data_IF_556065905311
#
_entry.id   IF_556065905311
#
_cell.length_a   1.000
_cell.length_b   1.000
_cell.length_c   1.000
_cell.angle_alpha   90.00
_cell.angle_beta   90.00
_cell.angle_gamma   90.00
#
_symmetry.space_group_name_H-M   'P 1'
#
loop_
_entity.id
_entity.type
_entity.pdbx_description
1 polymer ?
#
# COMPACT_ATOMS: atom_id res chain seq x y z
N UNK A 1 -3.26 -22.98 -10.14
CA UNK A 1 -2.88 -23.80 -8.61
C UNK A 1 -4.62 -23.88 -8.69
N UNK A 2 -5.13 -24.67 -8.44
CA UNK A 2 -6.50 -24.93 -8.55
C UNK A 2 -7.33 -23.66 -7.79
N UNK A 3 -8.64 -23.09 -7.99
CA UNK A 3 -9.47 -22.37 -7.70
C UNK A 3 -10.01 -22.20 -6.41
N UNK A 4 -9.55 -23.75 -5.38
CA UNK A 4 -10.01 -24.16 -4.19
C UNK A 4 -8.87 -23.52 -3.25
N UNK A 5 -7.79 -23.16 -3.65
CA UNK A 5 -6.77 -22.20 -2.65
C UNK A 5 -6.80 -21.05 -2.68
N UNK A 6 -7.39 -20.39 -3.56
CA UNK A 6 -7.83 -18.83 -4.13
C UNK A 6 -8.62 -18.08 -2.55
N UNK A 7 -9.62 -18.89 -2.38
CA UNK A 7 -10.46 -18.54 -1.05
C UNK A 7 -10.30 -19.05 0.29
N UNK A 8 -8.88 -19.10 0.51
CA UNK A 8 -8.86 -20.30 1.56
C UNK A 8 -8.49 -18.99 2.79
N UNK A 9 -8.13 -17.79 2.45
CA UNK A 9 -8.04 -16.72 3.77
C UNK A 9 -9.36 -15.87 4.16
N UNK A 10 -10.06 -15.92 2.78
CA UNK A 10 -11.36 -14.87 3.04
C UNK A 10 -12.76 -14.70 3.64
N UNK A 11 -13.04 -16.19 3.77
CA UNK A 11 -13.97 -16.62 4.95
C UNK A 11 -14.36 -16.37 6.29
N UNK A 12 -12.85 -16.58 6.62
CA UNK A 12 -12.19 -16.43 8.29
C UNK A 12 -11.90 -15.07 8.54
N UNK A 13 -11.99 -13.93 7.88
CA UNK A 13 -11.18 -12.64 9.04
C UNK A 13 -12.88 -12.01 9.74
N UNK A 14 -13.53 -12.38 9.54
CA UNK A 14 -14.60 -11.73 10.54
C UNK A 14 -14.81 -12.56 12.05
N UNK A 15 -14.62 -13.87 11.85
CA UNK A 15 -14.00 -14.80 13.03
C UNK A 15 -12.65 -14.83 14.10
N UNK A 16 -11.97 -14.70 13.04
CA UNK A 16 -10.21 -15.15 13.71
C UNK A 16 -9.69 -13.80 14.28
N UNK A 17 -9.20 -14.21 15.11
CA UNK A 17 -8.11 -13.43 15.29
C UNK A 17 -6.71 -12.92 14.78
N UNK A 18 -6.10 -11.87 14.98
CA UNK A 18 -5.36 -11.34 14.25
C UNK A 18 -4.13 -12.59 14.43
N UNK A 19 -3.67 -13.26 15.07
CA UNK A 19 -2.80 -14.16 15.77
C UNK A 19 -3.31 -15.50 15.09
N UNK A 20 -4.41 -16.11 14.62
CA UNK A 20 -4.94 -17.10 13.74
C UNK A 20 -4.82 -17.15 12.44
N UNK A 21 -5.18 -15.55 11.58
CA UNK A 21 -5.21 -15.47 10.46
C UNK A 21 -3.82 -15.51 10.13
N UNK A 22 -2.68 -14.94 10.99
CA UNK A 22 -1.59 -14.62 10.83
C UNK A 22 -0.94 -16.66 10.75
N UNK A 23 -0.73 -17.39 11.48
CA UNK A 23 -0.77 -18.54 11.29
C UNK A 23 -1.42 -19.26 10.42
N UNK A 24 -2.55 -19.11 9.59
CA UNK A 24 -2.68 -19.33 8.68
C UNK A 24 -2.87 -18.46 6.78
N UNK A 25 -1.90 -17.71 7.33
CA UNK A 25 -1.73 -17.12 6.11
C UNK A 25 0.01 -17.44 6.65
N UNK A 26 0.46 -17.59 6.87
CA UNK A 26 1.91 -18.78 6.91
C UNK A 26 2.06 -20.29 6.26
N UNK A 27 0.88 -20.45 6.62
CA UNK A 27 0.51 -22.18 5.70
C UNK A 27 0.52 -21.63 4.46
N UNK A 28 0.31 -20.73 3.83
CA UNK A 28 0.63 -20.17 2.08
C UNK A 28 1.46 -20.12 1.65
N UNK A 29 2.44 -20.15 2.06
CA UNK A 29 3.77 -20.10 1.98
C UNK A 29 4.52 -18.48 1.33
N UNK A 30 5.82 -18.51 0.63
CA UNK A 30 6.27 -17.57 0.03
C UNK A 30 5.05 -16.93 -1.17
N UNK A 31 5.06 -18.21 -2.02
CA UNK A 31 4.50 -18.10 -3.37
C UNK A 31 3.15 -17.78 -3.21
N UNK A 32 2.47 -17.89 -1.98
CA UNK A 32 1.01 -18.21 -1.64
C UNK A 32 0.64 -16.74 -1.40
N UNK A 33 1.70 -15.98 -0.40
CA UNK A 33 1.47 -14.53 -0.06
C UNK A 33 1.36 -13.70 -1.12
N UNK A 34 2.42 -14.13 -2.23
CA UNK A 34 3.06 -13.01 -3.31
C UNK A 34 1.62 -13.18 -4.34
N UNK A 35 1.05 -13.69 -4.22
CA UNK A 35 -0.25 -14.34 -5.01
C UNK A 35 -1.31 -13.32 -4.80
N UNK A 36 -1.48 -13.24 -3.11
CA UNK A 36 -3.02 -12.71 -2.66
C UNK A 36 -2.99 -11.61 -3.74
N UNK A 37 -4.01 -10.46 -4.18
CA UNK A 37 -4.25 -9.05 -4.53
C UNK A 37 -3.66 -8.23 -3.71
N UNK A 38 -3.51 -7.30 -3.99
CA UNK A 38 -3.23 -5.79 -3.48
C UNK A 38 -4.17 -5.84 -2.03
N UNK A 39 -5.43 -5.95 -2.23
CA UNK A 39 -6.29 -5.39 -1.85
C UNK A 39 -6.49 -6.63 -0.71
N UNK A 40 -6.79 -8.06 -1.13
CA UNK A 40 -6.72 -8.71 0.02
C UNK A 40 -5.22 -8.82 1.31
N UNK A 41 -4.31 -8.34 0.65
CA UNK A 41 -2.68 -8.57 1.26
C UNK A 41 -3.45 -7.22 2.54
N UNK A 42 -3.62 -6.14 1.93
CA UNK A 42 -3.66 -5.11 2.90
C UNK A 42 -4.82 -5.57 4.24
N UNK A 43 -6.05 -5.89 3.64
CA UNK A 43 -7.03 -5.91 4.54
C UNK A 43 -6.40 -6.96 5.59
N UNK A 44 -5.72 -8.11 5.28
CA UNK A 44 -4.93 -8.88 5.93
C UNK A 44 -3.70 -8.03 7.03
N UNK A 45 -3.17 -7.45 6.38
CA UNK A 45 -2.08 -6.82 7.09
C UNK A 45 -3.05 -5.88 8.13
N UNK A 46 -3.99 -5.31 7.95
CA UNK A 46 -4.81 -4.13 8.65
C UNK A 46 -5.47 -5.10 9.66
N UNK A 47 -6.28 -6.06 9.48
CA UNK A 47 -6.45 -7.36 10.57
C UNK A 47 -6.12 -8.00 11.74
N UNK A 48 -4.67 -8.22 11.31
CA UNK A 48 -3.20 -8.92 12.01
C UNK A 48 -3.11 -8.04 12.77
N UNK A 49 -2.68 -6.53 12.35
CA UNK A 49 -2.04 -5.38 13.17
C UNK A 49 -0.78 -5.36 12.62
N UNK A 50 -0.22 -3.84 12.58
CA UNK A 50 1.16 -3.67 12.55
C UNK A 50 2.04 -4.32 13.19
N UNK A 51 1.92 -4.44 14.07
CA UNK A 51 3.41 -5.40 14.97
C UNK A 51 3.86 -6.35 14.40
N UNK A 52 2.66 -7.18 14.20
CA UNK A 52 2.29 -8.61 14.25
C UNK A 52 2.77 -8.93 12.42
N UNK A 53 2.39 -7.92 11.86
CA UNK A 53 2.24 -8.84 10.54
C UNK A 53 4.06 -8.33 9.66
N UNK A 54 4.93 -8.48 10.17
CA UNK A 54 6.63 -8.50 10.08
C UNK A 54 6.46 -9.73 8.75
N UNK A 55 6.11 -11.40 9.49
CA UNK A 55 6.42 -12.07 8.65
C UNK A 55 5.07 -11.91 7.07
N UNK A 56 4.72 -11.36 7.25
CA UNK A 56 3.49 -11.41 6.15
C UNK A 56 4.27 -10.17 5.11
N UNK A 57 5.42 -9.17 6.05
CA UNK A 57 6.18 -8.12 4.57
C UNK A 57 7.31 -8.80 3.68
N UNK A 58 7.75 -9.93 5.00
CA UNK A 58 9.19 -10.70 4.10
C UNK A 58 8.78 -11.30 3.15
N UNK A 59 7.61 -11.76 2.95
CA UNK A 59 7.05 -12.80 1.69
C UNK A 59 6.37 -12.12 0.92
N UNK A 60 5.82 -10.78 1.19
CA UNK A 60 4.72 -9.96 -0.14
C UNK A 60 5.37 -9.90 -1.66
N UNK A 61 4.89 -9.22 -2.54
CA UNK A 61 5.52 -9.06 -3.18
C UNK A 61 5.43 -7.44 -3.48
N UNK A 62 6.83 -6.60 -4.31
CA UNK A 62 6.72 -5.42 -4.60
C UNK A 62 5.44 -4.16 -4.50
N UNK A 63 4.63 -4.94 -5.46
CA UNK A 63 3.56 -4.34 -5.69
C UNK A 63 2.22 -4.49 -4.12
N UNK A 64 2.84 -5.43 -3.30
CA UNK A 64 1.72 -5.48 -1.87
C UNK A 64 2.47 -4.28 -1.37
N UNK A 65 4.12 -4.24 -1.27
CA UNK A 65 4.12 -3.18 -0.12
C UNK A 65 3.91 -1.40 -0.61
N UNK A 66 4.07 -1.33 -2.42
CA UNK A 66 3.52 -0.11 -2.73
C UNK A 66 2.23 0.02 -2.32
N UNK A 67 0.91 -0.96 -2.46
CA UNK A 67 -0.42 -0.82 -2.27
C UNK A 67 -0.56 -0.45 -0.76
N UNK A 68 0.35 -0.98 0.08
CA UNK A 68 0.19 -1.23 1.22
C UNK A 68 0.54 0.40 1.91
N UNK A 69 1.54 0.79 1.70
CA UNK A 69 2.65 2.16 1.65
C UNK A 69 1.33 3.69 0.79
N UNK A 70 0.31 3.21 -0.29
CA UNK A 70 -0.26 4.37 -0.94
C UNK A 70 -1.33 4.47 0.02
N UNK A 71 -1.32 3.45 1.04
CA UNK A 71 -2.95 3.97 2.05
C UNK A 71 -2.64 4.72 3.10
N UNK A 72 -0.90 3.74 3.72
CA UNK A 72 -0.63 3.98 5.18
C UNK A 72 0.05 4.91 5.59
N UNK A 73 0.42 6.04 4.34
CA UNK A 73 1.71 6.96 5.11
C UNK A 73 0.64 8.39 4.88
N UNK A 74 -0.26 8.76 4.51
CA UNK A 74 -0.78 9.40 3.95
C UNK A 74 -1.76 10.52 5.62
N UNK A 75 -2.16 11.89 5.33
CA UNK A 75 -2.93 12.72 5.93
C UNK A 75 -3.50 13.73 5.30
N UNK A 76 -4.80 13.57 4.66
CA UNK A 76 -5.20 13.86 3.45
C UNK A 76 -4.33 13.85 2.29
N UNK A 77 -4.01 14.86 1.74
CA UNK A 77 -3.05 15.04 0.56
C UNK A 77 -1.34 14.94 0.93
N UNK A 78 -1.35 14.59 1.71
CA UNK A 78 0.37 14.84 2.30
C UNK A 78 1.04 13.23 3.01
N UNK A 79 1.64 13.24 2.65
CA UNK A 79 2.32 12.04 4.04
C UNK A 79 3.12 12.48 5.26
N UNK A 80 2.62 11.78 5.80
CA UNK A 80 2.80 12.08 7.62
C UNK A 80 4.45 11.10 7.69
N UNK A 81 5.42 12.20 8.27
CA UNK A 81 6.49 12.03 8.53
C UNK A 81 6.51 10.38 9.87
N UNK A 82 5.65 11.07 10.31
CA UNK A 82 5.48 9.45 11.57
C UNK A 82 4.77 8.26 11.18
N UNK A 83 4.43 8.79 10.46
CA UNK A 83 3.52 6.92 9.75
C UNK A 83 4.64 6.87 8.90
N UNK A 84 5.51 7.24 8.05
CA UNK A 84 6.60 7.06 7.10
C UNK A 84 7.89 6.26 8.12
N UNK A 85 7.76 6.81 9.54
CA UNK A 85 8.90 5.87 9.84
C UNK A 85 8.35 4.99 10.59
N UNK A 86 7.23 4.67 10.98
CA UNK A 86 6.35 3.69 11.55
C UNK A 86 6.46 2.26 10.39
N UNK A 87 6.23 2.68 9.39
CA UNK A 87 5.77 1.83 7.84
C UNK A 87 7.77 1.61 8.14
N UNK A 88 8.43 2.24 7.70
CA UNK A 88 9.61 1.68 7.29
C UNK A 88 10.23 1.18 8.17
N UNK A 89 9.86 1.51 9.02
CA UNK A 89 10.76 0.98 10.38
C UNK A 89 10.53 -0.90 10.34
N UNK A 90 9.24 -1.09 10.03
CA UNK A 90 8.48 -2.76 9.96
C UNK A 90 9.06 -3.31 8.66
N UNK A 91 9.19 -2.70 7.56
CA UNK A 91 10.04 -3.00 6.67
C UNK A 91 11.29 -3.63 6.73
N UNK A 92 11.83 -2.52 7.35
CA UNK A 92 13.36 -2.45 7.68
C UNK A 92 13.45 -3.60 7.95
N UNK A 93 12.73 -4.22 9.54
CA UNK A 93 12.93 -5.46 10.49
C UNK A 93 12.52 -6.68 9.20
N UNK A 94 11.23 -6.51 8.54
CA UNK A 94 11.14 -7.37 7.59
C UNK A 94 12.09 -7.69 6.60
N UNK A 95 13.14 -6.96 5.55
CA UNK A 95 14.01 -7.19 4.96
C UNK A 95 14.69 -6.09 4.69
N UNK A 96 15.90 -5.21 5.57
CA UNK A 96 16.27 -4.19 5.21
C UNK A 96 17.28 -3.92 4.05
N UNK A 97 17.55 -5.50 3.45
CA UNK A 97 18.39 -5.43 1.94
C UNK A 97 17.79 -4.54 0.96
N UNK A 98 16.21 -5.49 1.16
CA UNK A 98 15.02 -5.24 -0.02
C UNK A 98 14.66 -4.17 0.36
N UNK A 99 14.05 -3.21 1.40
CA UNK A 99 13.63 -2.02 1.19
C UNK A 99 14.78 -0.88 0.82
N UNK A 100 16.14 -1.52 0.98
CA UNK A 100 17.51 -0.71 0.68
C UNK A 100 16.97 0.03 -0.62
N UNK A 101 17.05 -1.35 -1.67
CA UNK A 101 16.71 -1.60 -3.28
C UNK A 101 15.57 -0.91 -3.53
N UNK A 102 14.68 -1.31 -3.28
CA UNK A 102 13.43 -0.34 -3.68
C UNK A 102 13.75 0.91 -3.11
N UNK A 103 13.67 1.65 -2.18
CA UNK A 103 14.09 2.76 -2.11
C UNK A 103 15.12 3.74 -2.66
N UNK A 104 15.56 2.71 -3.25
CA UNK A 104 16.61 3.84 -4.18
C UNK A 104 16.25 3.18 -5.85
N UNK A 105 15.41 2.67 -6.08
CA UNK A 105 14.02 2.53 -7.47
C UNK A 105 12.60 2.92 -7.27
N UNK A 106 11.88 2.44 -6.82
CA UNK A 106 10.71 2.36 -7.18
C UNK A 106 10.11 3.50 -5.95
N UNK A 107 10.68 3.67 -4.96
CA UNK A 107 10.64 4.10 -3.23
C UNK A 107 11.28 5.35 -3.71
N UNK A 108 12.12 5.89 -4.75
CA UNK A 108 12.87 7.34 -4.47
C UNK A 108 12.30 8.35 -4.30
N UNK A 109 11.16 8.80 -4.91
CA UNK A 109 10.69 9.75 -4.15
C UNK A 109 10.19 9.68 -2.71
N UNK A 110 10.01 8.86 -2.31
CA UNK A 110 9.79 8.73 -0.79
C UNK A 110 10.95 8.44 0.27
N UNK A 111 12.05 8.03 -0.21
CA UNK A 111 13.12 8.20 0.08
C UNK A 111 14.05 10.03 0.33
N UNK A 112 13.74 10.46 -0.64
CA UNK A 112 14.23 11.56 -0.33
C UNK A 112 12.98 12.55 0.34
N UNK A 113 11.96 12.06 0.24
CA UNK A 113 11.27 13.25 1.20
C UNK A 113 10.87 12.69 2.75
N UNK A 114 11.26 11.65 2.92
CA UNK A 114 11.69 11.09 4.40
C UNK A 114 12.75 11.44 5.15
N UNK A 115 14.07 11.98 4.04
CA UNK A 115 15.29 11.68 4.60
C UNK A 115 15.60 13.18 4.72
N UNK A 116 14.46 13.80 3.93
CA UNK A 116 15.09 15.27 3.80
C UNK A 116 13.82 16.25 4.94
N UNK A 117 12.76 15.72 5.71
CA UNK A 117 12.12 16.01 6.17
C UNK A 117 12.97 15.63 7.84
N UNK A 118 13.54 14.15 7.82
CA UNK A 118 14.18 13.74 8.84
C UNK A 118 15.33 14.08 9.27
N UNK A 119 16.29 14.61 8.16
CA UNK A 119 17.69 14.47 8.38
C UNK A 119 18.20 15.77 7.92
N UNK A 120 19.18 16.28 9.20
CA UNK A 120 20.61 17.80 8.80
C UNK A 120 21.45 16.87 8.04
N UNK A 121 21.68 17.08 6.81
CA UNK A 121 23.11 16.73 6.31
C UNK A 121 23.90 17.95 5.77
N UNK A 122 24.57 17.68 6.33
CA UNK A 122 26.44 18.64 5.74
C UNK A 122 27.30 18.05 5.49
N UNK A 123 28.09 18.86 4.15
CA UNK A 123 28.90 18.26 3.62
C UNK A 123 30.23 18.91 3.63
N UNK A 124 30.91 18.20 4.00
CA UNK A 124 32.22 18.32 4.52
C UNK A 124 33.07 18.97 3.21
N UNK A 125 33.48 20.36 2.76
CA UNK A 125 33.68 20.90 1.79
C UNK A 125 35.04 21.48 2.06
N UNK A 126 35.94 20.95 2.98
CA UNK A 126 37.00 22.25 2.86
C UNK A 126 37.99 21.94 4.27
N UNK A 127 38.89 23.02 4.75
CA UNK A 127 39.85 23.21 5.83
C UNK A 127 39.14 23.68 6.52
N UNK A 128 37.87 24.15 6.90
CA UNK A 128 37.04 24.35 7.82
C UNK A 128 36.50 22.94 8.84
N UNK A 129 36.62 22.17 8.01
CA UNK A 129 35.63 21.11 8.84
C UNK A 129 34.31 20.99 8.75
N UNK A 130 33.80 19.87 8.58
CA UNK A 130 32.05 20.06 8.86
C UNK A 130 31.64 20.19 10.01
N UNK A 131 31.00 20.87 10.91
CA UNK A 131 30.39 20.55 12.31
C UNK A 131 30.20 19.40 13.18
N UNK A 132 31.20 19.12 13.23
CA UNK A 132 31.36 18.31 14.91
C UNK A 132 30.79 18.53 15.79
N UNK A 133 29.46 18.66 15.45
CA UNK A 133 28.33 18.93 16.80
C UNK A 133 27.92 17.92 17.62
N UNK A 134 27.23 17.94 18.62
CA UNK A 134 26.71 16.71 19.26
C UNK A 134 25.96 16.24 18.26
N UNK A 135 25.66 14.84 18.58
CA UNK A 135 25.02 14.15 17.59
C UNK A 135 25.02 13.60 15.97
N UNK A 136 25.56 14.52 15.41
CA UNK A 136 26.33 14.25 13.82
C UNK A 136 27.39 12.58 14.38
N UNK A 137 26.69 11.90 12.75
CA UNK A 137 27.55 10.91 12.66
C UNK A 137 28.43 10.90 10.61
N UNK A 138 28.98 10.17 11.20
CA UNK A 138 29.41 9.75 9.52
C UNK A 138 29.65 8.50 9.07
N UNK A 139 29.38 8.02 7.66
CA UNK A 139 30.02 6.77 7.16
C UNK A 139 30.60 6.45 6.49
N UNK A 140 31.31 7.77 5.79
CA UNK A 140 32.36 8.11 4.28
C UNK A 140 32.88 9.66 4.55
N UNK A 141 33.31 9.91 5.32
CA UNK A 141 33.83 10.89 6.07
C UNK A 141 33.07 12.22 4.83
N UNK A 142 32.52 12.34 4.71
CA UNK A 142 32.66 13.21 3.51
C UNK A 142 31.15 13.96 3.88
N UNK A 143 29.76 13.04 4.15
CA UNK A 143 28.60 13.55 4.93
C UNK A 143 28.24 13.13 5.88
N UNK A 144 28.38 14.66 6.72
CA UNK A 144 27.66 14.44 8.23
C UNK A 144 26.18 14.77 8.47
N UNK A 145 25.32 13.34 8.77
CA UNK A 145 24.40 14.07 9.19
C UNK A 145 24.23 13.36 10.53
N UNK A 146 22.66 14.64 11.19
CA UNK A 146 22.05 14.56 12.34
C UNK A 146 20.76 13.98 12.11
N UNK A 147 20.18 13.04 12.71
CA UNK A 147 18.73 12.94 12.77
C UNK A 147 18.11 13.76 13.58
N UNK A 148 17.23 14.66 13.19
CA UNK A 148 16.21 15.61 13.60
C UNK A 148 15.82 15.18 14.83
N UNK A 149 14.83 14.04 14.79
CA UNK A 149 14.23 13.80 15.93
C UNK A 149 14.88 12.47 16.46
N UNK A 150 15.57 12.51 17.83
CA UNK A 150 15.85 11.74 18.93
C UNK A 150 14.80 10.30 18.59
N UNK A 151 14.12 10.26 18.84
CA UNK A 151 13.06 9.03 18.40
C UNK A 151 13.02 7.97 17.61
N UNK A 152 13.89 9.04 15.99
CA UNK A 152 14.17 8.13 15.19
C UNK A 152 15.34 7.79 14.87
N UNK A 153 16.23 7.99 15.62
CA UNK A 153 17.87 7.43 15.71
C UNK A 153 18.15 6.31 15.54
N UNK A 154 17.75 5.16 15.82
CA UNK A 154 18.37 4.39 15.43
C UNK A 154 17.96 3.97 14.46
N UNK A 155 16.70 3.75 14.48
CA UNK A 155 16.08 3.07 13.28
C UNK A 155 16.48 4.07 11.57
N UNK A 156 16.93 5.71 11.91
CA UNK A 156 17.30 5.90 10.65
C UNK A 156 18.77 5.97 10.22
N UNK A 157 19.28 5.55 11.38
CA UNK A 157 20.96 5.76 11.34
C UNK A 157 21.21 3.87 10.93
N UNK A 158 20.78 3.03 11.04
CA UNK A 158 20.46 1.49 10.86
C UNK A 158 19.79 1.54 9.69
N UNK A 159 19.10 2.10 8.79
CA UNK A 159 18.43 2.76 7.60
C UNK A 159 19.56 3.16 6.60
N UNK A 160 20.25 3.96 7.09
CA UNK A 160 21.54 4.94 6.11
C UNK A 160 22.77 4.14 6.02
N UNK A 161 22.84 3.41 7.46
CA UNK A 161 24.08 2.21 7.15
C UNK A 161 23.73 1.35 6.23
N UNK A 162 22.50 0.74 5.89
CA UNK A 162 22.30 0.15 5.18
C UNK A 162 21.89 0.43 3.42
N UNK A 163 21.77 1.47 3.72
CA UNK A 163 21.91 2.44 1.85
C UNK A 163 23.31 2.19 1.42
N UNK A 164 24.25 2.74 2.78
CA UNK A 164 25.55 2.92 2.10
C UNK A 164 26.37 1.54 1.89
N UNK A 165 25.89 0.42 2.70
CA UNK A 165 26.56 -1.04 2.52
C UNK A 165 26.01 -1.78 0.85
N UNK A 166 24.54 -0.97 0.93
CA UNK A 166 23.98 -1.70 -0.34
C UNK A 166 24.65 -1.45 -1.25
N UNK A 167 25.32 -0.18 -1.82
CA UNK A 167 25.16 0.91 -3.06
C UNK A 167 25.55 2.22 -2.39
N UNK A 168 26.50 2.49 -2.05
CA UNK A 168 27.78 3.76 -1.94
C UNK A 168 27.38 4.80 -2.62
N UNK A 169 27.42 4.51 -4.24
CA UNK A 169 27.19 5.44 -5.29
C UNK A 169 25.79 5.98 -5.11
N UNK A 170 24.44 5.38 -4.91
CA UNK A 170 22.96 5.51 -4.78
C UNK A 170 23.43 6.58 -3.74
N UNK A 171 23.87 5.96 -2.21
CA UNK A 171 23.55 6.43 -1.03
C UNK A 171 24.20 7.86 -0.67
N UNK A 172 25.68 8.33 -1.61
CA UNK A 172 25.85 9.86 -2.05
C UNK A 172 24.99 10.39 -3.00
N UNK A 173 24.33 10.36 -3.85
CA UNK A 173 23.58 10.27 -4.93
C UNK A 173 22.35 10.98 -3.73
N UNK A 174 21.82 9.96 -3.64
CA UNK A 174 20.79 10.34 -2.53
C UNK A 174 20.90 11.49 -1.52
N UNK A 175 21.98 11.56 -1.07
CA UNK A 175 22.16 12.35 0.33
C UNK A 175 23.00 13.77 -0.31
N UNK A 176 23.62 14.01 -1.87
CA UNK A 176 23.67 15.47 -2.36
C UNK A 176 22.56 15.85 -2.71
N UNK A 177 21.40 14.91 -3.22
CA UNK A 177 20.25 15.45 -3.55
C UNK A 177 19.37 16.03 -2.78
N UNK A 178 19.65 15.78 -1.68
CA UNK A 178 18.89 16.38 -0.07
C UNK A 178 19.13 17.84 -0.39
N UNK A 179 19.96 18.50 -0.45
CA UNK A 179 20.43 19.59 -0.64
C UNK A 179 19.52 20.46 -1.42
N UNK A 180 19.18 20.11 -2.89
CA UNK A 180 18.32 20.55 -3.68
C UNK A 180 16.69 20.34 -3.91
N UNK A 181 16.14 19.80 -2.64
CA UNK A 181 14.73 18.57 -2.57
C UNK A 181 13.88 20.00 -3.03
N UNK A 182 13.21 20.57 -3.53
CA UNK A 182 11.68 21.47 -3.81
C UNK A 182 11.12 21.01 -2.98
N UNK A 183 10.33 20.96 -1.52
CA UNK A 183 9.39 19.99 -0.98
C UNK A 183 8.07 20.26 -1.20
N UNK A 184 7.40 21.26 -2.00
CA UNK A 184 6.04 21.55 -2.38
C UNK A 184 5.87 20.65 -3.51
N UNK A 185 6.62 20.49 -4.21
CA UNK A 185 6.94 19.75 -5.76
C UNK A 185 7.13 18.35 -5.35
N UNK A 186 7.78 17.47 -4.60
CA UNK A 186 8.19 16.12 -4.16
C UNK A 186 6.76 15.76 -3.67
N UNK A 187 6.18 16.50 -2.73
CA UNK A 187 4.48 16.28 -2.11
C UNK A 187 3.44 16.18 -3.04
N UNK A 188 3.63 17.30 -3.94
CA UNK A 188 2.85 16.78 -5.23
C UNK A 188 2.93 15.89 -6.11
N UNK A 189 4.10 15.30 -6.28
CA UNK A 189 4.43 14.40 -7.71
C UNK A 189 4.27 12.95 -6.66
N UNK A 190 4.64 12.99 -5.12
CA UNK A 190 4.02 11.54 -4.66
C UNK A 190 2.56 11.85 -4.30
N UNK A 191 1.90 12.52 -4.49
CA UNK A 191 0.50 12.80 -4.13
C UNK A 191 0.09 12.37 -5.88
N UNK A 192 0.37 12.78 -6.64
CA UNK A 192 -0.06 12.50 -8.32
C UNK A 192 0.01 10.79 -8.29
N UNK A 193 1.68 10.39 -8.14
CA UNK A 193 1.78 9.14 -8.78
C UNK A 193 0.96 7.95 -7.49
N UNK A 194 0.80 7.98 -6.04
CA UNK A 194 -0.12 7.84 -5.32
C UNK A 194 -1.53 7.49 -6.14
N UNK A 195 -2.18 8.67 -6.25
CA UNK A 195 -3.45 8.89 -6.78
C UNK A 195 -3.36 8.32 -8.02
N UNK A 196 -2.79 8.19 -9.04
CA UNK A 196 -2.30 7.23 -10.22
C UNK A 196 -2.50 5.41 -9.84
N UNK A 197 -1.59 5.57 -8.99
CA UNK A 197 -1.98 3.88 -8.77
C UNK A 197 -3.21 3.88 -7.99
N UNK A 198 -3.74 4.12 -6.97
CA UNK A 198 -4.55 3.96 -6.45
C UNK A 198 -5.97 3.53 -7.38
N UNK A 199 -6.47 4.57 -8.45
CA UNK A 199 -6.93 4.72 -9.08
C UNK A 199 -7.72 3.47 -10.04
N UNK A 200 -6.11 3.05 -10.15
CA UNK A 200 -6.67 1.17 -10.75
C UNK A 200 -7.31 0.46 -10.10
N UNK A 201 -7.31 0.29 -9.02
CA UNK A 201 -7.78 -0.15 -7.56
C UNK A 201 -8.92 0.06 -7.27
N UNK A 202 -9.71 1.41 -8.06
CA UNK A 202 -10.94 1.86 -7.61
C UNK A 202 -11.18 2.95 -7.13
N UNK A 203 -10.13 3.31 -6.06
CA UNK A 203 -9.99 4.79 -5.20
C UNK A 203 -9.71 6.20 -6.23
N UNK A 204 -11.58 6.52 -7.06
CA UNK A 204 -11.01 7.59 -7.55
C UNK A 204 -10.53 9.02 -6.71
N UNK A 205 -10.02 10.02 -7.54
CA UNK A 205 -10.56 11.60 -6.69
C UNK A 205 -12.20 11.54 -6.21
N UNK A 206 -12.28 12.27 -5.45
CA UNK A 206 -13.01 12.70 -4.19
C UNK A 206 -14.48 13.13 -5.23
N UNK A 207 -13.97 14.27 -5.97
CA UNK A 207 -14.93 14.77 -7.26
C UNK A 207 -16.07 13.82 -7.60
N UNK A 208 -15.25 12.60 -7.66
CA UNK A 208 -15.63 11.37 -9.16
C UNK A 208 -16.02 10.44 -8.12
N UNK A 209 -15.54 10.21 -7.01
CA UNK A 209 -15.96 8.97 -6.51
C UNK A 209 -17.47 9.33 -5.71
N UNK A 210 -17.69 10.23 -5.47
CA UNK A 210 -18.79 11.29 -4.87
C UNK A 210 -20.43 10.82 -5.75
N UNK A 211 -19.86 10.99 -6.85
CA UNK A 211 -20.80 10.50 -7.99
C UNK A 211 -21.62 9.32 -7.92
N UNK A 212 -21.29 8.09 -7.12
CA UNK A 212 -21.61 7.04 -6.85
C UNK A 212 -23.08 7.29 -5.84
N UNK A 213 -23.15 8.36 -5.37
CA UNK A 213 -24.56 8.70 -4.78
C UNK A 213 -25.15 9.27 -5.23
N UNK A 214 -24.84 9.62 -6.68
CA UNK A 214 -26.14 10.23 -7.43
C UNK A 214 -27.23 9.29 -7.84
N UNK A 215 -28.55 9.98 -8.02
CA UNK A 215 -29.78 9.05 -8.03
C UNK A 215 -29.60 8.45 -9.47
N UNK A 216 -30.00 7.36 -9.77
CA UNK A 216 -29.95 6.73 -11.22
C UNK A 216 -31.20 6.81 -12.02
N UNK A 217 -31.20 7.68 -12.87
CA UNK A 217 -32.28 7.73 -13.80
C UNK A 217 -32.91 6.19 -14.41
N UNK A 218 -34.40 6.31 -14.30
CA UNK A 218 -34.95 5.20 -14.77
C UNK A 218 -34.78 4.49 -16.15
N UNK A 219 -34.26 5.68 -17.05
CA UNK A 219 -33.56 5.84 -18.23
C UNK A 219 -32.75 4.94 -18.50
N UNK A 220 -31.92 5.06 -17.50
CA UNK A 220 -30.56 4.25 -17.47
C UNK A 220 -30.69 2.84 -17.38
N UNK A 221 -31.51 2.44 -16.58
CA UNK A 221 -31.85 1.17 -16.75
C UNK A 221 -32.10 0.35 -17.91
N UNK A 222 -32.76 1.06 -18.72
CA UNK A 222 -33.16 0.67 -20.19
C UNK A 222 -32.27 0.24 -21.04
N UNK A 223 -31.43 1.26 -21.12
CA UNK A 223 -30.44 1.37 -21.83
C UNK A 223 -28.76 0.37 -21.83
N UNK A 224 -29.25 -0.05 -20.37
CA UNK A 224 -28.41 -1.37 -19.83
C UNK A 224 -28.95 -2.59 -20.21
N UNK A 225 -30.78 -2.62 -20.28
CA UNK A 225 -31.25 -3.97 -20.98
C UNK A 225 -30.61 -4.71 -22.34
N UNK A 226 -29.35 -5.42 -22.25
CA UNK A 226 -29.03 -6.00 -23.76
C UNK A 226 -27.58 -5.22 -23.86
N UNK A 227 -27.01 -4.33 -22.84
CA UNK A 227 -25.88 -4.41 -23.19
C UNK A 227 -24.69 -5.69 -23.03
N UNK A 228 -23.98 -6.22 -23.52
CA UNK A 228 -22.90 -7.11 -23.78
C UNK A 228 -21.95 -6.40 -22.65
N UNK A 229 -21.53 -6.46 -21.51
CA UNK A 229 -20.59 -5.92 -21.01
C UNK A 229 -19.64 -5.88 -21.78
N UNK A 230 -18.36 -5.17 -22.15
CA UNK A 230 -17.01 -5.64 -22.66
C UNK A 230 -16.32 -6.56 -22.23
N UNK A 231 -16.06 -7.37 -23.41
CA UNK A 231 -15.07 -8.41 -22.75
C UNK A 231 -13.40 -7.90 -22.17
N UNK A 232 -13.61 -8.26 -20.45
CA UNK A 232 -12.71 -7.98 -19.69
C UNK A 232 -11.45 -8.76 -20.76
N UNK A 233 -10.77 -7.41 -21.59
CA UNK A 233 -9.73 -7.73 -22.45
C UNK A 233 -8.85 -8.16 -21.18
N UNK A 234 -8.44 -9.67 -20.68
CA UNK A 234 -7.55 -10.18 -19.94
C UNK A 234 -6.06 -10.64 -20.94
N UNK A 235 -5.07 -9.93 -20.71
CA UNK A 235 -3.54 -10.05 -20.78
C UNK A 235 -3.40 -11.37 -20.20
N UNK A 236 -3.42 -12.87 -21.31
CA UNK A 236 -3.15 -13.87 -20.27
C UNK A 236 -1.83 -14.14 -20.04
N UNK A 237 -0.97 -13.00 -20.16
CA UNK A 237 0.40 -13.01 -19.43
C UNK A 237 0.43 -12.44 -17.99
N UNK A 238 -0.60 -11.17 -17.50
CA UNK A 238 -0.76 -10.42 -16.53
C UNK A 238 -0.69 -11.74 -15.59
N UNK A 239 -0.31 -11.79 -14.60
CA UNK A 239 -1.18 -12.83 -12.99
C UNK A 239 -2.05 -11.76 -12.18
N UNK A 240 -3.37 -11.49 -13.17
CA UNK A 240 -4.30 -10.58 -12.00
C UNK A 240 -4.93 -11.63 -11.34
N UNK A 241 -4.49 -11.54 -9.96
CA UNK A 241 -4.43 -11.58 -8.81
C UNK A 241 -6.13 -11.30 -8.44
N UNK A 242 -7.10 -11.94 -7.59
CA UNK A 242 -8.50 -11.03 -7.90
C UNK A 242 -8.91 -11.34 -6.11
N UNK A 243 -9.20 -9.76 -6.20
CA UNK A 243 -9.61 -10.15 -4.80
C UNK A 243 -10.89 -10.45 -4.29
N UNK A 244 -10.49 -11.02 -3.15
CA UNK A 244 -12.24 -11.80 -2.58
C UNK A 244 -12.71 -11.58 -1.36
N UNK A 245 -11.49 -10.49 -0.26
CA UNK A 245 -12.41 -10.37 0.81
C UNK A 245 -13.33 -9.40 0.58
N UNK A 246 -13.45 -8.44 -0.32
CA UNK A 246 -14.31 -7.16 -0.28
C UNK A 246 -15.96 -8.18 -0.45
N UNK A 247 -15.64 -8.56 -1.54
CA UNK A 247 -17.34 -9.34 -1.32
C UNK A 247 -17.88 -9.97 -0.33
N UNK A 248 -16.57 -11.10 0.00
CA UNK A 248 -17.49 -12.31 1.33
C UNK A 248 -17.68 -11.00 2.39
N UNK A 249 -17.26 -9.69 2.52
CA UNK A 249 -17.57 -9.07 4.04
C UNK A 249 -18.60 -8.10 3.31
N UNK A 250 -19.51 -8.40 2.40
CA UNK A 250 -20.70 -8.01 2.20
C UNK A 250 -21.86 -8.29 2.82
N UNK A 251 -21.88 -9.58 3.52
CA UNK A 251 -22.45 -10.09 4.26
C UNK A 251 -23.31 -10.77 4.10
N UNK A 252 -23.46 -12.24 5.21
CA UNK A 252 -23.61 -13.14 4.94
C UNK A 252 -25.62 -13.07 4.79
N UNK A 253 -26.31 -13.13 3.56
CA UNK A 253 -27.76 -13.03 4.14
C UNK A 253 -28.24 -11.70 3.03
N UNK A 254 -27.57 -10.79 2.25
CA UNK A 254 -28.38 -9.96 1.53
C UNK A 254 -28.31 -11.05 0.20
N UNK A 255 -28.68 -10.78 -0.98
CA UNK A 255 -29.70 -11.34 -2.04
C UNK A 255 -28.45 -10.94 -3.23
N UNK A 256 -27.95 -10.18 -3.30
CA UNK A 256 -26.66 -9.77 -4.08
C UNK A 256 -25.84 -11.37 -4.02
N UNK A 257 -25.29 -11.59 -3.08
CA UNK A 257 -23.77 -12.39 -2.91
C UNK A 257 -24.63 -13.63 -2.84
N UNK A 258 -25.69 -13.91 -2.31
CA UNK A 258 -26.38 -15.31 -2.67
C UNK A 258 -26.48 -15.30 -4.37
N UNK A 259 -26.73 -14.44 -5.07
CA UNK A 259 -26.64 -14.74 -6.48
C UNK A 259 -25.48 -14.84 -7.15
N UNK A 260 -24.77 -13.59 -6.34
CA UNK A 260 -23.01 -13.63 -6.54
C UNK A 260 -22.17 -14.67 -6.45
N UNK A 261 -22.69 -15.72 -5.49
CA UNK A 261 -22.36 -17.05 -5.01
C UNK A 261 -22.40 -17.90 -5.95
N UNK A 262 -23.54 -18.20 -6.29
CA UNK A 262 -24.68 -18.65 -7.86
C UNK A 262 -24.10 -18.70 -8.78
N UNK A 263 -22.85 -17.83 -9.14
CA UNK A 263 -22.71 -17.40 -10.38
C UNK A 263 -21.79 -18.67 -10.94
N UNK A 264 -22.27 -20.07 -11.75
CA UNK A 264 -21.36 -20.84 -12.49
C UNK A 264 -19.70 -20.60 -13.13
N UNK A 265 -20.52 -19.28 -13.77
CA UNK A 265 -18.86 -18.75 -15.04
C UNK A 265 -17.87 -18.37 -14.24
N UNK A 266 -16.94 -19.06 -14.21
CA UNK A 266 -15.22 -18.71 -13.41
C UNK A 266 -15.44 -17.14 -14.23
N UNK A 267 -15.11 -16.81 -15.33
CA UNK A 267 -14.89 -15.45 -15.78
C UNK A 267 -15.44 -14.64 -15.52
N UNK A 268 -17.36 -14.45 -15.40
CA UNK A 268 -17.89 -13.57 -14.88
C UNK A 268 -17.88 -13.30 -13.46
N UNK A 269 -17.44 -14.80 -12.27
CA UNK A 269 -17.15 -14.44 -10.55
C UNK A 269 -15.92 -13.55 -10.64
N UNK A 270 -14.82 -13.98 -11.49
CA UNK A 270 -13.62 -13.21 -11.48
C UNK A 270 -14.10 -11.69 -11.65
N UNK A 271 -15.04 -11.27 -12.72
CA UNK A 271 -15.30 -9.53 -12.44
C UNK A 271 -15.56 -9.82 -12.04
N UNK A 272 -17.23 -10.39 -11.19
CA UNK A 272 -17.68 -9.43 -10.20
C UNK A 272 -17.02 -9.15 -8.66
N UNK A 273 -16.09 -10.06 -8.65
CA UNK A 273 -15.06 -9.98 -7.32
C UNK A 273 -14.28 -8.66 -7.97
N UNK A 274 -13.43 -8.55 -8.94
CA UNK A 274 -12.92 -7.46 -9.34
C UNK A 274 -13.52 -6.26 -8.57
N UNK A 275 -14.73 -6.09 -9.74
CA UNK A 275 -16.10 -5.22 -10.15
C UNK A 275 -16.04 -4.48 -8.44
N UNK A 276 -16.67 -5.55 -7.60
CA UNK A 276 -17.27 -5.23 -6.06
C UNK A 276 -15.78 -4.42 -5.88
N UNK A 277 -14.79 -5.10 -5.60
CA UNK A 277 -13.83 -4.30 -5.07
C UNK A 277 -13.46 -3.01 -5.03
N UNK A 278 -13.37 -2.95 -6.45
CA UNK A 278 -13.39 -1.43 -7.26
C UNK A 278 -14.10 -0.55 -6.19
N UNK A 279 -15.81 -1.18 -6.62
CA UNK A 279 -16.97 -0.55 -5.45
C UNK A 279 -16.94 -0.13 -4.40
N UNK A 280 -16.45 -0.99 -3.30
CA UNK A 280 -16.18 -0.59 -2.39
C UNK A 280 -15.12 0.07 -1.87
N UNK A 281 -14.36 0.62 -2.92
CA UNK A 281 -12.96 1.36 -2.65
C UNK A 281 -13.23 2.58 -3.21
N UNK A 282 -14.05 2.57 -4.11
CA UNK A 282 -14.92 4.38 -4.93
C UNK A 282 -16.04 4.47 -3.60
N UNK A 283 -16.63 3.71 -2.59
CA UNK A 283 -17.58 4.53 -1.39
C UNK A 283 -16.69 4.63 -0.26
N UNK A 284 -15.44 4.01 -0.51
CA UNK A 284 -14.49 4.63 0.77
C UNK A 284 -13.80 5.96 0.62
N UNK A 285 -13.38 6.14 -0.83
CA UNK A 285 -13.23 7.20 -1.45
C UNK A 285 -13.74 8.14 -1.14
N UNK A 286 -15.25 7.98 -1.60
CA UNK A 286 -16.57 9.05 -1.76
C UNK A 286 -16.44 8.92 -0.08
N UNK A 287 -16.57 8.58 0.90
CA UNK A 287 -16.77 8.82 2.38
C UNK A 287 -15.57 9.68 2.98
N UNK A 288 -14.23 9.74 2.10
CA UNK A 288 -12.89 10.46 2.21
C UNK A 288 -12.71 9.58 3.89
N UNK A 289 -12.79 8.39 3.58
CA UNK A 289 -11.85 7.64 4.68
C UNK A 289 -10.53 7.12 4.28
N UNK A 290 -9.34 7.73 4.65
CA UNK A 290 -7.86 8.23 4.88
C UNK A 290 -6.93 7.05 5.10
N UNK A 291 -7.57 6.06 6.39
CA UNK A 291 -6.92 5.57 6.78
C UNK A 291 -7.87 3.99 7.05
N UNK A 292 -8.86 3.72 6.32
CA UNK A 292 -10.22 2.69 6.66
C UNK A 292 -9.14 1.54 7.54
N UNK A 293 -10.44 1.02 8.26
CA UNK A 293 -10.09 0.23 9.00
C UNK A 293 -11.14 -1.46 8.24
N UNK A 294 -11.30 -2.13 8.80
CA UNK A 294 -11.93 -3.54 8.72
C UNK A 294 -13.27 -3.28 8.82
N UNK A 295 -13.22 -2.54 9.40
CA UNK A 295 -15.21 -2.41 10.01
C UNK A 295 -15.91 -0.88 9.39
N UNK A 296 -14.53 0.04 8.83
CA UNK A 296 -14.68 0.99 7.66
C UNK A 296 -15.11 -0.02 6.38
N UNK A 297 -14.71 -1.03 6.30
CA UNK A 297 -14.42 -1.94 4.43
C UNK A 297 -15.59 -2.87 4.88
N UNK A 298 -16.03 -3.12 5.97
CA UNK A 298 -17.42 -3.66 5.99
C UNK A 298 -18.23 -3.34 5.78
N UNK A 299 -18.32 -2.00 6.44
CA UNK A 299 -19.56 -0.91 6.46
C UNK A 299 -19.69 -0.82 4.79
N UNK A 300 -18.45 -0.58 4.05
CA UNK A 300 -18.69 0.27 2.29
C UNK A 300 -19.38 -0.99 1.84
N UNK A 301 -18.74 -2.35 2.47
CA UNK A 301 -19.43 -4.08 1.76
C UNK A 301 -20.45 -3.86 1.14
N UNK A 302 -21.23 -3.58 2.82
CA UNK A 302 -22.72 -3.88 3.08
C UNK A 302 -23.58 -2.99 2.41
N UNK A 303 -23.06 -1.55 1.85
CA UNK A 303 -23.95 -0.56 1.41
C UNK A 303 -24.02 -1.22 -0.17
N UNK A 304 -22.96 -1.24 -0.62
CA UNK A 304 -22.32 -1.78 -1.63
C UNK A 304 -23.19 -3.04 -2.50
N UNK A 305 -23.76 -4.02 -1.51
CA UNK A 305 -23.96 -4.67 -2.11
C UNK A 305 -25.63 -5.09 -1.47
#
# INVERSE_FOLDING_TARGET
MPLIQRDALAPDIRGKSGAELLDQALELGPRGISRLSCEDFFWLVRKIGPDDCIPLLELASTEQWQYLLDLELWGGDMPRVERISFWIERFQRADPVRLTRWLFTEGELLAHYHLYKSLDVVMDVGDEGAPKGEGFFTLDGVFHIRVRDPRYRESLESLIRTMAEVDLNRYQALMTGLSAVLPAELEEELYRLRNARLAEHGFLPYEEAVSIYSPLEPAFLKRMEGATADPVVRDPQAPVTIPTIPLLLGGAGNLFLQAAMGVDDPLFADRLRLEFAGLANQLLAADGLQSPDTDDLIASCRRGA
#
